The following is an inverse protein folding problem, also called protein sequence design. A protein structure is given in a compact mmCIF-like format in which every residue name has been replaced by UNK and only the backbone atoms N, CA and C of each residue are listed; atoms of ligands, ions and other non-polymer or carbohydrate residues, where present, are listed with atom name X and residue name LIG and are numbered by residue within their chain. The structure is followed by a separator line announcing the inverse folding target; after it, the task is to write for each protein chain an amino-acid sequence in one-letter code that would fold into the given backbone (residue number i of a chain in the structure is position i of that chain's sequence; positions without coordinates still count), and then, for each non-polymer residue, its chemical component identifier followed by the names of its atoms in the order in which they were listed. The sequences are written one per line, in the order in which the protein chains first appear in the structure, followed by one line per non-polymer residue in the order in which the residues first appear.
data_IF_970319937641
#
_entry.id   IF_970319937641
#
_cell.length_a   1.000
_cell.length_b   1.000
_cell.length_c   1.000
_cell.angle_alpha   90.00
_cell.angle_beta   90.00
_cell.angle_gamma   90.00
#
_symmetry.space_group_name_H-M   'P 1'
#
loop_
_entity.id
_entity.type
_entity.pdbx_description
1 polymer ?
#
# COMPACT_ATOMS: atom_id res chain seq x y z
N UNK A 1 -10.95 6.73 1.23
CA UNK A 1 -9.34 6.16 1.40
C UNK A 1 -9.14 5.17 0.61
N UNK A 2 -10.08 4.19 0.27
CA UNK A 2 -10.28 3.20 -0.51
C UNK A 2 -9.94 3.52 -2.25
N UNK A 3 -10.94 4.69 -2.25
CA UNK A 3 -10.62 5.07 -3.91
C UNK A 3 -9.48 5.72 -4.47
N UNK A 4 -8.71 6.15 -3.14
CA UNK A 4 -6.96 6.85 -3.87
C UNK A 4 -6.12 5.54 -3.68
N UNK A 5 -6.00 4.29 -3.03
CA UNK A 5 -5.63 3.33 -3.07
C UNK A 5 -5.84 2.60 -4.53
N UNK A 6 -6.89 2.89 -4.46
CA UNK A 6 -7.70 1.84 -6.42
C UNK A 6 -7.04 3.63 -7.42
N UNK A 7 -6.31 4.11 -7.15
CA UNK A 7 -6.12 5.23 -8.03
C UNK A 7 -4.41 4.93 -8.56
N UNK A 8 -3.53 4.73 -7.40
CA UNK A 8 -2.24 4.78 -7.56
C UNK A 8 -2.07 2.95 -8.10
N UNK A 9 -2.70 2.17 -7.65
CA UNK A 9 -3.02 0.54 -8.21
C UNK A 9 -3.32 0.90 -9.67
N UNK A 10 -4.42 1.71 -10.00
CA UNK A 10 -4.61 1.85 -11.48
C UNK A 10 -3.92 2.86 -12.70
N UNK A 11 -3.39 3.32 -12.23
CA UNK A 11 -2.15 4.40 -12.89
C UNK A 11 -1.25 3.13 -13.33
N UNK A 12 -0.76 2.21 -12.28
CA UNK A 12 0.14 1.19 -12.11
C UNK A 12 -0.13 0.26 -12.98
N UNK A 13 -1.42 -0.45 -13.17
CA UNK A 13 -2.11 -0.96 -14.09
C UNK A 13 -2.34 -0.86 -15.72
N UNK A 14 -2.99 0.44 -15.88
CA UNK A 14 -3.14 1.10 -17.14
C UNK A 14 -1.69 0.84 -17.86
N UNK A 15 -0.85 1.11 -17.02
CA UNK A 15 0.43 1.52 -17.90
C UNK A 15 0.94 -0.16 -18.48
N UNK A 16 0.52 -1.05 -17.78
CA UNK A 16 1.11 -2.16 -17.94
C UNK A 16 0.39 -3.02 -19.50
N UNK A 17 -1.02 -2.54 -19.60
CA UNK A 17 -2.10 -2.96 -20.20
C UNK A 17 -1.76 -2.26 -21.98
N UNK A 18 -0.98 -0.99 -21.95
CA UNK A 18 -0.37 -0.42 -23.09
C UNK A 18 0.89 -1.07 -23.92
N UNK A 19 1.73 -1.58 -23.21
CA UNK A 19 2.52 -2.28 -23.75
C UNK A 19 2.56 -3.38 -24.26
N UNK A 20 1.66 -3.96 -24.57
CA UNK A 20 0.87 -5.13 -25.58
C UNK A 20 1.27 -4.60 -27.25
N UNK A 21 1.33 -3.53 -27.63
CA UNK A 21 1.56 -2.93 -29.07
C UNK A 21 2.81 -2.71 -29.62
N UNK A 22 3.95 -3.03 -28.55
CA UNK A 22 5.34 -2.88 -29.28
C UNK A 22 6.36 -4.41 -29.50
N UNK A 23 5.89 -4.54 -30.78
CA UNK A 23 7.37 -5.31 -31.43
C UNK A 23 8.21 -4.89 -31.40
N UNK A 24 9.72 -5.33 -30.38
CA UNK A 24 10.69 -5.40 -30.50
C UNK A 24 11.63 -5.11 -31.71
N UNK A 25 11.28 -3.37 -31.68
CA UNK A 25 12.74 -2.73 -32.75
C UNK A 25 12.41 -1.12 -32.32
N UNK A 26 13.58 -0.76 -31.88
CA UNK A 26 13.84 0.66 -31.86
C UNK A 26 13.80 1.37 -30.17
N UNK A 27 14.41 1.48 -29.51
CA UNK A 27 14.22 2.23 -27.77
C UNK A 27 13.59 3.35 -27.85
N UNK A 28 13.50 3.99 -28.79
CA UNK A 28 13.30 5.36 -29.12
C UNK A 28 11.42 5.37 -29.22
N UNK A 29 11.15 4.33 -30.02
CA UNK A 29 9.53 4.33 -30.50
C UNK A 29 8.52 3.74 -29.11
N UNK A 30 9.38 2.80 -28.29
CA UNK A 30 9.24 2.47 -27.62
C UNK A 30 8.77 3.49 -26.13
N UNK A 31 10.18 4.22 -25.66
CA UNK A 31 9.94 5.37 -25.20
C UNK A 31 8.90 6.51 -25.12
N UNK A 32 8.66 6.73 -26.75
CA UNK A 32 7.70 7.34 -27.49
C UNK A 32 6.16 6.88 -26.96
N UNK A 33 5.88 5.97 -27.41
CA UNK A 33 4.80 5.04 -26.88
C UNK A 33 4.80 4.76 -25.72
N UNK A 34 5.44 4.65 -24.53
CA UNK A 34 5.16 5.10 -23.05
C UNK A 34 4.87 6.24 -22.63
N UNK A 35 5.38 6.79 -23.22
CA UNK A 35 5.01 8.50 -23.00
C UNK A 35 3.54 8.53 -23.37
N UNK A 36 3.18 8.62 -24.48
CA UNK A 36 1.98 8.83 -25.20
C UNK A 36 1.06 7.99 -23.83
N UNK A 37 0.87 6.50 -24.11
CA UNK A 37 0.46 5.73 -23.19
C UNK A 37 0.18 6.41 -21.62
N UNK A 38 0.82 6.78 -21.35
CA UNK A 38 0.91 7.32 -19.82
C UNK A 38 0.19 8.52 -19.49
N UNK A 39 0.08 9.88 -20.87
CA UNK A 39 -0.88 11.07 -20.98
C UNK A 39 -2.45 10.43 -21.58
N UNK A 40 -2.23 9.24 -22.50
CA UNK A 40 -3.76 8.95 -22.06
C UNK A 40 -4.01 8.52 -20.77
N UNK A 41 -3.43 7.62 -20.17
CA UNK A 41 -4.10 7.22 -19.44
C UNK A 41 -4.38 8.07 -18.27
N UNK A 42 -3.57 9.34 -17.99
CA UNK A 42 -4.03 10.47 -17.39
C UNK A 42 -5.39 11.14 -17.92
N UNK A 43 -5.42 11.00 -18.70
CA UNK A 43 -6.70 11.85 -19.47
C UNK A 43 -7.81 11.07 -19.41
N UNK A 44 -7.72 9.79 -19.47
CA UNK A 44 -9.00 8.66 -19.24
C UNK A 44 -9.27 8.70 -17.71
N UNK A 45 -7.88 8.99 -16.58
CA UNK A 45 -8.31 9.13 -15.10
C UNK A 45 -9.18 10.32 -14.74
N UNK A 46 -8.77 11.30 -15.28
CA UNK A 46 -9.38 12.62 -15.46
C UNK A 46 -10.94 12.75 -15.66
N UNK A 47 -10.97 12.18 -17.14
CA UNK A 47 -12.63 11.81 -17.52
C UNK A 47 -13.45 10.88 -16.43
N UNK A 48 -12.91 10.18 -15.86
CA UNK A 48 -13.22 9.54 -15.04
C UNK A 48 -13.74 10.01 -13.69
N UNK A 49 -13.00 11.28 -12.79
CA UNK A 49 -13.05 11.53 -12.05
C UNK A 49 -14.13 12.95 -12.01
N UNK A 50 -14.24 13.27 -13.34
CA UNK A 50 -14.49 14.59 -14.00
C UNK A 50 -16.13 14.33 -14.04
N UNK A 51 -16.60 12.81 -13.92
CA UNK A 51 -17.88 12.29 -13.92
C UNK A 51 -18.22 12.60 -12.25
N UNK A 52 -17.57 12.56 -10.85
CA UNK A 52 -18.01 12.52 -9.76
C UNK A 52 -17.38 13.73 -8.91
N UNK A 53 -17.63 15.06 -9.84
CA UNK A 53 -17.19 16.62 -9.21
C UNK A 53 -15.84 16.90 -8.78
N UNK A 54 -14.68 16.16 -9.66
CA UNK A 54 -13.58 16.00 -9.31
C UNK A 54 -12.54 16.27 -10.43
N UNK A 55 -11.72 16.88 -10.31
CA UNK A 55 -10.55 16.97 -12.11
C UNK A 55 -9.04 16.39 -11.14
N UNK A 56 -8.53 15.88 -12.67
CA UNK A 56 -7.19 15.78 -12.16
C UNK A 56 -6.25 16.87 -13.34
N UNK A 57 -5.80 17.75 -12.71
CA UNK A 57 -4.78 18.11 -13.13
C UNK A 57 -3.51 17.75 -12.84
N UNK A 58 -3.08 17.34 -14.42
CA UNK A 58 -1.45 16.84 -14.66
C UNK A 58 -0.64 17.30 -15.46
N UNK A 59 0.67 17.84 -15.40
CA UNK A 59 1.93 18.03 -16.28
C UNK A 59 2.46 16.57 -17.09
N UNK A 60 1.74 16.59 -17.96
CA UNK A 60 2.30 15.13 -19.13
C UNK A 60 3.51 14.91 -18.78
N UNK A 61 3.48 13.40 -18.19
CA UNK A 61 4.92 12.60 -17.98
C UNK A 61 5.80 12.79 -19.39
N UNK A 62 7.11 12.81 -19.40
CA UNK A 62 8.19 13.37 -20.21
C UNK A 62 9.24 11.82 -19.88
N UNK A 63 9.31 11.00 -20.67
CA UNK A 63 10.07 9.47 -20.38
C UNK A 63 11.45 9.84 -21.40
N UNK A 64 12.20 9.55 -20.67
CA UNK A 64 14.19 9.75 -20.66
C UNK A 64 14.63 7.84 -20.46
N UNK A 65 15.73 8.10 -21.25
CA UNK A 65 16.83 6.73 -20.74
C UNK A 65 16.67 5.98 -22.19
N UNK A 66 17.64 4.96 -22.15
CA UNK A 66 17.98 4.34 -23.41
C UNK A 66 18.03 2.48 -23.16
N UNK A 67 18.06 2.12 -22.00
CA UNK A 67 18.18 0.90 -21.30
C UNK A 67 17.21 0.95 -20.31
N UNK A 68 17.00 1.81 -19.31
CA UNK A 68 16.06 1.76 -18.78
C UNK A 68 14.84 3.07 -19.12
N UNK A 69 14.00 3.22 -18.80
CA UNK A 69 13.13 4.05 -19.40
C UNK A 69 12.78 4.61 -17.66
N UNK A 70 12.59 6.31 -17.86
CA UNK A 70 12.50 7.07 -16.84
C UNK A 70 11.08 7.69 -17.08
N UNK A 71 9.95 7.60 -16.72
CA UNK A 71 8.66 8.79 -16.86
C UNK A 71 8.90 9.86 -15.90
N UNK A 72 8.87 11.28 -15.68
CA UNK A 72 8.35 12.00 -14.66
C UNK A 72 7.18 12.99 -15.40
N UNK A 73 6.38 13.31 -14.00
CA UNK A 73 5.27 14.47 -14.44
C UNK A 73 5.33 15.00 -13.25
N UNK A 74 6.25 16.37 -13.27
CA UNK A 74 6.21 17.13 -12.75
C UNK A 74 5.32 17.47 -11.21
N UNK A 75 3.92 17.19 -11.81
CA UNK A 75 2.92 17.92 -11.12
C UNK A 75 1.43 17.28 -11.42
N UNK A 76 1.14 16.49 -10.66
CA UNK A 76 -0.05 15.77 -10.53
C UNK A 76 -1.38 16.42 -9.40
N UNK A 77 -2.39 16.87 -9.57
CA UNK A 77 -3.46 17.47 -8.54
C UNK A 77 -4.42 16.88 -8.99
N UNK A 78 -4.96 16.40 -7.87
CA UNK A 78 -6.85 16.12 -7.76
C UNK A 78 -7.33 17.11 -6.81
N UNK A 79 -8.26 18.04 -7.72
CA UNK A 79 -9.27 18.96 -7.30
C UNK A 79 -10.30 19.15 -7.32
N UNK A 80 -10.93 19.74 -5.99
CA UNK A 80 -12.59 19.65 -6.19
C UNK A 80 -13.34 20.56 -7.48
N UNK A 81 -14.08 19.90 -8.46
CA UNK A 81 -14.00 21.25 -9.71
C UNK A 81 -14.95 22.40 -8.81
N UNK A 82 -15.89 22.05 -8.44
CA UNK A 82 -16.79 23.15 -7.71
C UNK A 82 -16.43 24.33 -6.91
N UNK A 83 -15.31 24.12 -5.77
CA UNK A 83 -14.21 24.67 -5.18
C UNK A 83 -13.08 25.06 -5.38
N UNK A 84 -12.23 24.35 -6.29
CA UNK A 84 -11.30 24.41 -6.76
C UNK A 84 -10.09 24.30 -5.88
N UNK A 85 -11.06 23.40 -4.69
CA UNK A 85 -9.92 23.01 -3.89
C UNK A 85 -8.77 21.80 -3.70
N UNK A 86 -7.62 22.32 -3.83
CA UNK A 86 -6.79 20.49 -4.10
C UNK A 86 -7.24 19.69 -2.93
N UNK A 87 -7.65 18.68 -3.35
CA UNK A 87 -7.30 17.36 -2.45
C UNK A 87 -5.96 16.61 -1.97
N UNK A 88 -5.47 15.97 -3.13
CA UNK A 88 -3.91 15.61 -3.36
C UNK A 88 -3.26 16.29 -4.20
N UNK A 89 -1.88 16.37 -3.92
CA UNK A 89 -0.76 16.17 -5.03
C UNK A 89 0.19 15.56 -4.76
N UNK A 90 0.79 15.38 -5.95
CA UNK A 90 1.99 14.96 -6.15
C UNK A 90 3.03 15.82 -7.15
N UNK A 91 4.40 16.06 -6.53
CA UNK A 91 5.29 16.47 -7.25
C UNK A 91 6.21 15.93 -7.70
N UNK A 92 6.97 15.57 -8.90
CA UNK A 92 7.94 14.82 -9.69
C UNK A 92 7.67 13.22 -9.44
N UNK A 93 6.19 13.09 -9.39
CA UNK A 93 5.67 11.26 -9.79
C UNK A 93 6.27 10.90 -10.91
N UNK A 94 7.55 9.80 -11.01
CA UNK A 94 7.99 9.13 -11.24
C UNK A 94 8.27 7.76 -11.27
N UNK A 95 7.75 7.60 -12.95
CA UNK A 95 8.22 5.96 -12.72
C UNK A 95 9.10 5.15 -13.59
N UNK A 96 9.52 4.13 -12.87
CA UNK A 96 11.40 4.07 -13.67
C UNK A 96 11.11 2.44 -14.12
N UNK A 97 11.00 1.98 -15.14
CA UNK A 97 11.51 0.50 -16.03
C UNK A 97 12.96 0.20 -15.66
N UNK A 98 13.06 -0.54 -14.92
CA UNK A 98 15.05 -0.57 -14.95
C UNK A 98 15.16 -1.99 -15.52
N UNK A 99 14.27 -3.14 -15.53
CA UNK A 99 14.60 -3.94 -16.50
C UNK A 99 13.35 -4.88 -17.28
N UNK A 100 13.45 -4.46 -18.33
CA UNK A 100 12.48 -5.11 -19.23
C UNK A 100 12.98 -6.44 -20.25
N UNK A 101 12.96 -8.01 -19.64
CA UNK A 101 13.28 -9.11 -19.93
C UNK A 101 12.44 -9.76 -20.55
N UNK A 102 12.39 -10.99 -21.63
CA UNK A 102 11.18 -11.74 -21.96
C UNK A 102 10.38 -12.51 -20.33
N UNK A 103 11.03 -12.44 -19.43
CA UNK A 103 10.89 -13.39 -18.36
C UNK A 103 10.86 -12.78 -16.92
N UNK A 104 11.13 -11.64 -16.84
CA UNK A 104 11.36 -10.44 -15.74
C UNK A 104 10.85 -9.30 -15.95
N UNK A 105 10.09 -8.64 -15.05
CA UNK A 105 9.77 -7.09 -15.10
C UNK A 105 10.13 -6.56 -14.23
N UNK A 106 11.27 -5.14 -14.39
CA UNK A 106 11.18 -4.59 -12.53
C UNK A 106 11.23 -3.39 -12.90
N UNK A 107 9.67 -2.71 -11.86
CA UNK A 107 9.50 -1.36 -12.25
C UNK A 107 9.85 -0.21 -11.20
N UNK A 108 9.63 0.48 -11.07
CA UNK A 108 9.61 1.53 -9.56
C UNK A 108 8.83 2.46 -9.71
N UNK A 109 7.91 3.09 -9.06
CA UNK A 109 6.64 4.00 -8.75
C UNK A 109 7.09 4.63 -7.11
N UNK A 110 7.59 6.43 -7.63
CA UNK A 110 8.29 7.17 -7.00
C UNK A 110 7.12 8.42 -6.48
N UNK A 111 6.64 8.66 -5.69
CA UNK A 111 6.01 10.09 -5.11
C UNK A 111 6.93 10.79 -3.88
N UNK A 112 8.03 11.44 -4.69
CA UNK A 112 9.37 11.77 -3.72
C UNK A 112 8.04 12.94 -2.38
N UNK A 113 7.27 13.91 -3.14
CA UNK A 113 6.96 14.91 -2.17
C UNK A 113 5.03 14.39 -2.64
N UNK A 114 4.43 14.35 -1.74
CA UNK A 114 3.03 14.31 -1.43
C UNK A 114 2.47 14.85 -0.29
N UNK A 115 1.15 16.00 -1.16
CA UNK A 115 0.14 16.78 -0.49
C UNK A 115 -1.00 15.90 0.02
N UNK A 116 -1.35 16.37 1.22
CA UNK A 116 -2.92 16.04 1.49
C UNK A 116 -3.49 17.59 1.99
N UNK A 117 -3.52 18.46 1.29
CA UNK A 117 -3.98 20.32 1.57
C UNK A 117 -5.63 19.64 2.12
N UNK A 118 -6.29 18.50 1.47
CA UNK A 118 -7.88 18.77 2.09
C UNK A 118 -7.84 17.83 3.50
N UNK A 119 -7.29 16.84 3.89
CA UNK A 119 -7.14 16.57 5.09
C UNK A 119 -6.72 17.17 6.16
N UNK A 120 -5.64 17.84 5.40
CA UNK A 120 -5.03 18.98 6.33
C UNK A 120 -5.74 20.43 7.15
N UNK A 121 -7.21 20.71 6.35
CA UNK A 121 -7.99 21.39 6.49
C UNK A 121 -9.34 20.73 7.04
N UNK A 122 -9.28 19.94 6.80
CA UNK A 122 -10.68 19.17 7.90
C UNK A 122 -10.22 18.99 8.90
N UNK A 123 -8.70 18.81 9.53
CA UNK A 123 -8.40 17.96 10.66
C UNK A 123 -7.81 19.43 11.76
N UNK A 124 -7.31 20.71 10.88
CA UNK A 124 -6.98 21.88 11.36
C UNK A 124 -8.18 22.67 12.87
N UNK A 125 -9.23 21.83 12.56
CA UNK A 125 -10.12 22.07 13.77
C UNK A 125 -10.37 21.01 15.13
N UNK A 126 -9.81 20.28 14.83
CA UNK A 126 -9.24 19.03 15.84
C UNK A 126 -8.28 19.02 16.47
N UNK A 127 -8.57 18.78 17.98
CA UNK A 127 -7.03 18.87 17.95
C UNK A 127 -6.35 17.38 18.00
N UNK A 128 -6.80 16.61 17.15
CA UNK A 128 -6.58 15.09 16.53
C UNK A 128 -5.54 15.33 15.33
N UNK A 129 -5.07 16.71 14.91
CA UNK A 129 -4.70 17.18 13.92
C UNK A 129 -2.97 16.80 14.12
N UNK A 130 -2.41 16.87 15.56
CA UNK A 130 -1.42 16.71 15.96
C UNK A 130 -0.23 15.51 15.89
N UNK A 131 -1.69 14.37 16.01
CA UNK A 131 -0.77 13.13 15.78
C UNK A 131 -1.12 13.19 14.89
N UNK A 132 -2.00 13.63 13.23
CA UNK A 132 -2.08 12.92 12.12
C UNK A 132 -0.55 13.72 11.34
N UNK A 133 -0.17 14.91 12.12
CA UNK A 133 0.54 15.53 11.11
C UNK A 133 2.13 15.08 11.26
N UNK A 134 1.99 14.08 12.26
CA UNK A 134 3.37 13.27 12.72
C UNK A 134 3.49 12.08 11.60
N UNK A 135 1.92 11.60 11.30
CA UNK A 135 2.19 10.16 10.52
C UNK A 135 1.55 10.44 9.07
N UNK A 136 1.36 11.93 8.55
CA UNK A 136 0.76 12.10 7.54
C UNK A 136 2.03 11.83 6.35
N UNK A 137 2.05 11.24 5.23
CA UNK A 137 2.90 10.60 4.33
C UNK A 137 3.53 11.52 3.62
N UNK A 138 4.32 11.99 3.48
CA UNK A 138 5.32 13.02 2.95
C UNK A 138 5.97 12.17 1.46
N UNK A 139 6.28 10.73 0.90
CA UNK A 139 6.65 10.11 0.00
C UNK A 139 6.32 8.58 -0.08
N UNK A 140 6.17 8.29 -1.04
CA UNK A 140 5.77 6.35 -1.33
C UNK A 140 6.83 6.22 -2.37
N UNK A 141 7.57 5.34 -2.13
CA UNK A 141 8.08 4.48 -3.24
C UNK A 141 8.03 2.71 -3.19
N UNK A 142 7.38 2.92 -4.33
CA UNK A 142 7.21 1.18 -4.53
C UNK A 142 7.78 0.74 -5.49
N UNK A 143 8.76 -0.39 -5.08
CA UNK A 143 9.40 -1.12 -6.42
C UNK A 143 8.62 -2.85 -6.47
N UNK A 144 8.13 -2.87 -7.75
CA UNK A 144 7.82 -3.76 -8.27
C UNK A 144 8.58 -4.80 -9.03
N UNK A 145 9.03 -6.27 -8.69
CA UNK A 145 9.69 -7.02 -9.38
C UNK A 145 8.68 -8.20 -9.98
N UNK A 146 8.43 -9.05 -11.06
CA UNK A 146 7.79 -10.02 -11.70
C UNK A 146 8.80 -10.86 -12.20
N UNK A 147 8.60 -12.25 -12.14
CA UNK A 147 9.40 -12.92 -12.75
C UNK A 147 8.17 -14.26 -13.34
N UNK A 148 8.43 -14.36 -14.02
CA UNK A 148 8.09 -16.34 -14.76
C UNK A 148 8.87 -16.65 -14.23
N UNK A 149 8.17 -18.00 -13.28
CA UNK A 149 8.92 -18.97 -12.47
C UNK A 149 8.22 -20.38 -13.79
N UNK A 150 7.59 -20.18 -13.84
CA UNK A 150 7.16 -21.31 -15.22
C UNK A 150 6.47 -21.52 -16.60
N UNK A 151 6.53 -21.50 -17.48
CA UNK A 151 5.94 -20.83 -18.87
C UNK A 151 5.22 -21.96 -19.03
N UNK A 152 5.22 -23.16 -18.21
CA UNK A 152 4.30 -24.69 -19.01
C UNK A 152 2.80 -24.19 -18.10
N UNK A 153 3.10 -23.79 -17.21
CA UNK A 153 1.88 -23.96 -15.93
C UNK A 153 1.14 -22.30 -15.86
N UNK A 154 2.31 -21.52 -16.57
CA UNK A 154 1.86 -20.03 -17.05
C UNK A 154 2.16 -19.48 -15.19
N UNK A 155 2.58 -19.90 -14.37
CA UNK A 155 3.03 -19.34 -12.94
C UNK A 155 4.29 -17.90 -13.02
N UNK A 156 3.80 -16.79 -12.35
CA UNK A 156 4.63 -16.07 -12.34
C UNK A 156 5.06 -15.26 -10.68
N UNK A 157 5.80 -14.89 -10.43
CA UNK A 157 6.11 -14.68 -9.17
C UNK A 157 6.12 -13.10 -9.06
N UNK A 158 5.56 -12.08 -8.00
CA UNK A 158 5.20 -10.76 -8.27
C UNK A 158 5.69 -10.52 -6.84
N UNK A 159 7.08 -9.94 -6.88
CA UNK A 159 7.87 -8.68 -5.25
C UNK A 159 7.17 -8.00 -5.49
N UNK A 160 6.77 -7.26 -4.26
CA UNK A 160 6.11 -5.78 -3.95
C UNK A 160 6.50 -5.23 -2.79
N UNK A 161 7.49 -4.03 -2.98
CA UNK A 161 7.85 -3.54 -1.83
C UNK A 161 7.99 -1.94 -2.11
N UNK A 162 6.53 -1.13 -1.07
CA UNK A 162 6.47 0.15 -0.71
C UNK A 162 6.76 0.28 0.51
N UNK A 163 7.81 1.51 0.44
CA UNK A 163 7.91 2.45 1.48
C UNK A 163 7.70 3.77 1.39
N UNK A 164 6.83 4.19 2.73
CA UNK A 164 6.02 5.10 2.87
C UNK A 164 6.66 6.19 3.69
N UNK A 165 7.43 7.06 3.61
CA UNK A 165 7.77 7.80 4.96
C UNK A 165 6.99 9.03 5.52
N UNK A 166 7.14 9.20 6.48
CA UNK A 166 6.18 10.57 7.46
C UNK A 166 7.50 11.34 7.92
N UNK A 167 7.11 12.36 8.71
CA UNK A 167 7.86 13.22 9.97
C UNK A 167 8.87 12.48 10.57
N UNK A 168 8.17 11.10 11.15
CA UNK A 168 8.39 10.72 12.19
C UNK A 168 8.86 9.25 12.12
N UNK A 169 8.13 8.36 11.16
CA UNK A 169 8.03 7.05 10.67
C UNK A 169 8.13 6.86 9.42
N UNK A 170 9.14 5.71 8.92
CA UNK A 170 8.84 4.71 7.46
C UNK A 170 7.88 3.48 8.11
N UNK A 171 6.92 3.35 6.87
CA UNK A 171 6.41 1.95 6.69
C UNK A 171 6.91 1.35 5.46
N UNK A 172 7.20 0.28 5.98
CA UNK A 172 7.53 -0.76 4.53
C UNK A 172 6.39 -2.02 4.59
N UNK A 173 6.07 -1.64 2.96
CA UNK A 173 4.87 -3.22 2.86
C UNK A 173 6.11 -4.00 1.93
N UNK A 174 5.86 -5.03 1.97
CA UNK A 174 6.39 -6.15 1.37
C UNK A 174 5.92 -7.22 1.38
N UNK A 175 5.41 -7.68 -0.08
CA UNK A 175 4.79 -9.38 -0.44
C UNK A 175 5.26 -10.02 -2.06
N UNK A 176 5.63 -11.10 -1.36
CA UNK A 176 6.06 -11.87 -2.34
C UNK A 176 4.56 -12.94 -3.00
N UNK A 177 4.14 -13.13 -4.01
CA UNK A 177 2.76 -13.81 -4.61
C UNK A 177 3.22 -14.47 -5.72
N UNK A 178 2.69 -15.22 -6.00
CA UNK A 178 2.54 -16.31 -7.10
C UNK A 178 1.18 -15.94 -7.44
N UNK A 179 1.12 -15.87 -9.16
CA UNK A 179 0.30 -15.82 -9.73
C UNK A 179 -0.02 -16.76 -10.75
N UNK A 180 -0.86 -17.92 -11.12
CA UNK A 180 -0.72 -18.97 -12.08
C UNK A 180 -2.38 -18.74 -13.08
N UNK A 181 -1.96 -19.14 -14.68
CA UNK A 181 -3.17 -18.96 -14.92
C UNK A 181 -2.44 -19.46 -16.45
N UNK A 182 -3.35 -20.61 -17.21
CA UNK A 182 -3.78 -21.02 -18.29
C UNK A 182 -3.10 -20.06 -19.28
N UNK A 183 -3.70 -18.77 -19.12
CA UNK A 183 -3.86 -17.52 -19.92
C UNK A 183 -1.94 -16.89 -20.35
N UNK A 184 -1.17 -17.67 -18.88
CA UNK A 184 0.21 -16.88 -18.95
C UNK A 184 1.26 -18.23 -19.88
N UNK A 185 0.92 -19.18 -20.23
CA UNK A 185 1.35 -19.94 -20.68
C UNK A 185 1.94 -19.41 -21.91
N UNK A 186 3.31 -19.81 -22.13
CA UNK A 186 4.24 -19.28 -23.32
C UNK A 186 4.47 -17.61 -23.58
N UNK A 187 3.97 -17.30 -22.80
CA UNK A 187 3.76 -15.51 -23.00
C UNK A 187 5.03 -15.30 -22.15
N UNK A 188 5.62 -14.00 -22.94
CA UNK A 188 6.48 -13.40 -22.12
C UNK A 188 5.85 -12.48 -21.05
N UNK A 189 6.34 -12.49 -19.65
CA UNK A 189 6.35 -11.71 -18.75
C UNK A 189 5.32 -10.69 -18.92
N UNK A 190 5.55 -8.94 -19.64
CA UNK A 190 4.97 -8.27 -19.93
C UNK A 190 3.70 -8.69 -20.43
N UNK A 191 3.05 -9.37 -21.61
CA UNK A 191 2.06 -9.75 -21.83
C UNK A 191 1.17 -10.65 -21.01
N UNK A 192 1.55 -11.34 -19.76
CA UNK A 192 1.06 -11.84 -18.88
C UNK A 192 0.26 -10.82 -17.85
N UNK A 193 1.35 -9.94 -17.58
CA UNK A 193 1.22 -8.88 -16.30
C UNK A 193 -0.04 -7.87 -17.17
N UNK A 194 0.22 -7.74 -18.74
CA UNK A 194 -0.96 -7.07 -19.01
C UNK A 194 -2.64 -7.78 -19.10
N UNK A 195 -2.51 -9.36 -19.52
CA UNK A 195 -3.76 -9.61 -19.27
C UNK A 195 -4.21 -9.64 -17.54
N UNK A 196 -3.56 -9.86 -16.62
CA UNK A 196 -3.61 -10.33 -15.29
C UNK A 196 -4.34 -8.64 -14.91
N UNK A 197 -3.64 -7.40 -15.24
CA UNK A 197 -3.58 -6.12 -14.50
C UNK A 197 -5.15 -5.67 -15.44
N UNK A 198 -5.81 -6.07 -16.92
CA UNK A 198 -6.80 -5.56 -17.52
C UNK A 198 -7.95 -6.25 -17.29
N UNK A 199 -7.70 -7.31 -16.73
CA UNK A 199 -9.03 -8.36 -16.04
C UNK A 199 -8.93 -7.17 -14.37
N UNK A 200 -8.35 -6.74 -13.83
CA UNK A 200 -8.11 -6.27 -12.39
C UNK A 200 -9.12 -4.60 -12.22
N UNK A 201 -8.65 -4.05 -13.57
CA UNK A 201 -9.30 -2.75 -13.88
C UNK A 201 -10.53 -2.92 -14.99
N UNK A 202 -10.99 -3.67 -15.31
CA UNK A 202 -12.09 -3.49 -16.32
C UNK A 202 -13.63 -3.71 -15.30
N UNK A 203 -14.04 -2.52 -14.99
CA UNK A 203 -15.02 -2.09 -13.78
C UNK A 203 -15.91 -2.26 -14.65
N UNK A 204 -16.56 -2.51 -16.21
CA UNK A 204 -17.71 -3.35 -16.52
C UNK A 204 -18.73 -3.99 -16.08
N UNK A 205 -19.63 -4.34 -15.48
CA UNK A 205 -20.35 -4.98 -15.26
C UNK A 205 -20.66 -5.90 -16.18
N UNK A 206 -20.33 -6.08 -16.92
CA UNK A 206 -20.17 -7.41 -17.80
C UNK A 206 -18.86 -7.91 -18.09
N UNK A 207 -18.22 -7.83 -17.96
CA UNK A 207 -17.06 -8.49 -17.39
C UNK A 207 -16.56 -9.55 -16.29
N UNK A 208 -18.08 -9.39 -15.57
CA UNK A 208 -17.78 -9.62 -13.81
C UNK A 208 -18.61 -11.27 -14.15
N UNK A 209 -19.52 -11.09 -15.45
CA UNK A 209 -19.99 -12.89 -15.70
C UNK A 209 -19.13 -14.36 -15.65
N UNK A 210 -17.46 -14.01 -15.97
CA UNK A 210 -16.62 -14.97 -15.83
C UNK A 210 -15.66 -14.28 -16.08
N UNK A 211 -15.27 -14.17 -14.76
CA UNK A 211 -13.71 -13.80 -14.50
C UNK A 211 -12.19 -15.04 -15.30
N UNK A 212 -11.23 -15.05 -15.79
CA UNK A 212 -10.24 -15.96 -16.04
C UNK A 212 -9.87 -16.36 -14.37
N UNK A 213 -9.91 -17.25 -14.07
CA UNK A 213 -9.21 -18.23 -13.21
C UNK A 213 -8.21 -17.54 -13.58
N UNK A 214 -8.19 -16.94 -12.28
CA UNK A 214 -6.18 -16.67 -11.39
C UNK A 214 -6.23 -17.35 -9.81
N UNK A 215 -5.27 -18.38 -10.21
CA UNK A 215 -4.92 -18.87 -9.17
C UNK A 215 -4.16 -17.98 -8.15
N UNK A 216 -4.17 -17.52 -7.22
CA UNK A 216 -3.11 -16.60 -6.37
C UNK A 216 -2.58 -17.59 -4.99
N UNK A 217 -1.14 -17.33 -4.78
CA UNK A 217 -0.76 -17.94 -3.41
C UNK A 217 0.19 -16.79 -2.84
N UNK A 218 -0.02 -15.92 -1.41
CA UNK A 218 0.55 -15.55 -0.70
C UNK A 218 1.89 -15.95 -0.57
N UNK A 219 3.24 -16.26 -0.75
CA UNK A 219 4.25 -17.24 -0.40
C UNK A 219 4.32 -15.98 1.07
N UNK A 220 4.54 -14.54 1.35
CA UNK A 220 5.03 -13.66 2.30
C UNK A 220 4.04 -12.38 2.37
N UNK A 221 3.58 -11.79 3.24
CA UNK A 221 3.37 -10.44 3.32
C UNK A 221 3.59 -9.79 4.50
N UNK A 222 3.99 -8.70 4.47
CA UNK A 222 4.50 -8.21 6.08
C UNK A 222 4.70 -6.35 5.75
N UNK A 223 4.18 -5.91 7.00
CA UNK A 223 4.00 -4.79 7.03
C UNK A 223 5.23 -4.36 8.31
N UNK A 224 6.10 -3.32 8.30
CA UNK A 224 7.05 -2.97 8.95
C UNK A 224 6.91 -0.92 9.09
N UNK A 225 6.81 -0.80 11.08
CA UNK A 225 6.93 0.20 10.94
C UNK A 225 8.16 0.23 11.47
N UNK A 226 9.25 1.90 11.24
CA UNK A 226 10.53 2.05 11.90
C UNK A 226 10.36 3.32 12.49
N UNK A 227 10.69 3.96 13.71
CA UNK A 227 10.94 4.90 14.14
C UNK A 227 11.77 4.98 15.27
N UNK A 228 12.93 6.00 14.99
CA UNK A 228 14.20 6.00 16.03
C UNK A 228 13.75 7.23 16.98
N UNK A 229 12.63 7.94 16.98
CA UNK A 229 11.93 9.63 17.48
C UNK A 229 10.71 9.35 17.78
N UNK A 230 9.69 8.05 18.28
CA UNK A 230 8.53 8.27 18.03
C UNK A 230 8.09 8.88 19.38
N UNK A 231 9.18 8.88 20.13
CA UNK A 231 8.87 8.78 21.62
C UNK A 231 8.48 10.73 21.65
N UNK A 232 9.85 11.33 21.39
CA UNK A 232 10.14 12.39 20.82
C UNK A 232 8.93 13.26 20.59
N UNK A 233 8.20 12.74 19.82
CA UNK A 233 7.24 13.61 18.75
C UNK A 233 5.92 12.96 19.47
N UNK A 234 5.73 12.09 20.27
CA UNK A 234 4.57 11.73 20.67
C UNK A 234 4.40 12.58 22.34
N UNK A 235 5.74 12.58 23.20
CA UNK A 235 5.88 12.65 24.38
C UNK A 235 4.59 14.19 24.32
N UNK A 236 5.71 15.25 24.11
CA UNK A 236 4.29 16.23 24.27
C UNK A 236 2.98 16.53 23.61
N UNK A 237 2.54 16.02 22.63
CA UNK A 237 0.98 15.25 22.20
C UNK A 237 0.50 14.83 23.69
N UNK A 238 1.02 13.98 24.22
CA UNK A 238 0.52 13.21 25.09
C UNK A 238 0.19 13.98 26.53
N UNK A 239 1.60 14.45 26.91
CA UNK A 239 1.66 16.20 27.75
C UNK A 239 0.12 16.81 27.45
N UNK A 240 0.44 16.92 26.47
CA UNK A 240 -0.68 18.57 26.25
C UNK A 240 -2.12 17.78 26.63
N UNK A 241 -2.63 16.75 26.07
CA UNK A 241 -3.87 15.45 26.34
C UNK A 241 -4.25 15.70 27.93
N UNK A 242 -3.16 14.98 28.65
CA UNK A 242 -2.84 14.69 30.21
C UNK A 242 -3.01 15.80 30.54
N UNK A 243 -2.79 17.09 30.61
CA UNK A 243 -2.61 18.42 31.04
C UNK A 243 -4.39 19.04 30.87
N UNK A 244 -4.66 18.92 29.81
CA UNK A 244 -6.41 19.44 29.18
C UNK A 244 -6.78 18.54 30.16
N UNK A 245 -7.08 17.16 30.69
CA UNK A 245 -8.06 16.26 31.34
C UNK A 245 -7.14 16.64 32.73
N UNK A 246 -6.65 17.16 32.98
CA UNK A 246 -6.10 17.76 34.25
C UNK A 246 -5.71 18.47 34.86
N UNK A 247 -6.52 19.53 34.49
CA UNK A 247 -6.35 21.02 34.51
C UNK A 247 -6.43 21.60 36.03
N UNK A 248 -6.97 20.63 37.27
CA UNK A 248 -6.90 20.64 38.13
C UNK A 248 -5.91 20.02 39.11
N UNK A 249 -5.11 19.42 38.71
CA UNK A 249 -4.18 18.49 39.30
C UNK A 249 -3.21 19.18 39.50
N UNK A 250 -2.29 19.53 40.59
CA UNK A 250 -1.14 19.54 40.83
C UNK A 250 0.07 18.38 40.04
N UNK A 251 -0.19 17.61 39.70
CA UNK A 251 0.85 16.63 39.72
C UNK A 251 1.42 16.96 37.96
N UNK A 252 2.76 16.78 37.78
CA UNK A 252 3.66 16.96 37.24
C UNK A 252 3.46 15.87 35.72
N UNK A 253 3.57 15.63 34.81
CA UNK A 253 3.77 14.93 33.81
C UNK A 253 4.88 14.57 33.57
N UNK A 254 5.64 13.34 33.46
CA UNK A 254 6.44 12.49 34.09
C UNK A 254 6.88 11.51 33.19
N UNK A 255 8.22 11.20 32.50
CA UNK A 255 8.23 9.71 31.61
C UNK A 255 7.39 8.62 32.67
N UNK A 256 7.08 8.66 33.81
CA UNK A 256 6.23 7.52 34.49
C UNK A 256 5.19 7.94 33.80
N UNK A 257 4.69 8.90 33.79
CA UNK A 257 3.10 9.11 33.32
C UNK A 257 2.76 9.01 32.21
N UNK A 258 3.47 9.32 31.30
CA UNK A 258 4.09 9.02 29.67
C UNK A 258 3.86 7.47 29.83
N UNK A 259 4.46 6.71 30.02
CA UNK A 259 4.76 5.31 30.20
C UNK A 259 3.31 4.41 30.85
N UNK A 260 3.07 5.44 31.96
CA UNK A 260 1.34 4.46 31.92
C UNK A 260 0.56 4.66 30.96
N UNK A 261 0.40 6.46 30.34
CA UNK A 261 -0.17 6.60 29.01
C UNK A 261 -0.09 5.77 28.45
N UNK A 262 0.85 5.16 27.67
CA UNK A 262 1.09 4.18 26.55
C UNK A 262 0.79 2.71 27.34
N UNK A 263 1.07 2.49 28.13
CA UNK A 263 0.56 0.76 28.56
C UNK A 263 -0.69 0.97 28.67
N UNK A 264 -1.28 1.79 28.81
CA UNK A 264 -2.99 1.64 29.04
C UNK A 264 -3.85 1.89 27.69
N UNK A 265 -3.20 2.32 26.73
CA UNK A 265 -3.14 2.02 25.53
C UNK A 265 -3.15 0.47 24.66
N UNK A 266 -2.50 -0.03 25.22
CA UNK A 266 -2.02 -1.63 25.04
C UNK A 266 -3.21 -1.98 25.85
N UNK A 267 -3.74 -2.33 26.89
CA UNK A 267 -4.78 -2.91 28.02
C UNK A 267 -5.89 -2.62 27.01
N UNK A 268 -5.82 -1.16 26.48
CA UNK A 268 -7.22 -0.96 25.68
C UNK A 268 -7.53 -2.02 24.51
N UNK A 269 -6.23 -2.11 23.93
CA UNK A 269 -6.09 -3.04 22.50
C UNK A 269 -6.86 -4.58 23.02
N UNK A 270 -6.73 -5.38 23.88
CA UNK A 270 -6.95 -6.34 24.19
C UNK A 270 -8.69 -6.42 24.31
N UNK A 271 -9.44 -5.59 25.07
CA UNK A 271 -11.06 -4.61 24.59
C UNK A 271 -11.06 -5.12 23.28
N UNK A 272 -10.80 -4.05 21.84
CA UNK A 272 -11.11 -3.86 20.59
C UNK A 272 -11.02 -5.02 20.35
N UNK A 273 -9.59 -5.86 20.63
CA UNK A 273 -9.75 -7.39 20.38
C UNK A 273 -10.95 -8.33 20.51
N UNK A 274 -11.11 -8.06 21.61
CA UNK A 274 -12.57 -8.86 22.34
C UNK A 274 -13.57 -8.49 21.63
N UNK A 275 -13.92 -7.38 21.87
CA UNK A 275 -15.18 -6.50 20.73
C UNK A 275 -15.35 -6.64 19.15
N UNK A 276 -13.88 -7.09 18.52
CA UNK A 276 -14.02 -7.52 17.07
C UNK A 276 -14.10 -9.18 17.08
N UNK A 277 -14.34 -10.23 17.82
CA UNK A 277 -14.06 -10.89 17.89
C UNK A 277 -12.89 -11.95 17.53
N UNK A 278 -11.68 -11.05 17.42
CA UNK A 278 -10.28 -11.62 17.42
C UNK A 278 -9.78 -12.31 19.05
N UNK A 279 -10.30 -11.87 19.90
CA UNK A 279 -9.85 -12.24 20.76
C UNK A 279 -10.74 -13.71 21.27
N UNK A 280 -8.94 -14.87 21.44
CA UNK A 280 -8.99 -16.48 21.11
C UNK A 280 -8.83 -16.60 19.47
N UNK A 281 -8.66 -15.77 18.75
CA UNK A 281 -8.41 -16.06 17.12
C UNK A 281 -6.94 -16.66 17.45
N UNK A 282 -6.41 -17.31 15.77
CA UNK A 282 -4.92 -17.51 16.07
C UNK A 282 -4.13 -16.81 16.40
N UNK A 283 -4.47 -15.84 16.02
CA UNK A 283 -3.63 -14.08 15.34
C UNK A 283 -3.51 -13.43 16.40
N UNK A 284 -4.21 -13.57 17.69
CA UNK A 284 -4.47 -12.50 18.71
C UNK A 284 -2.74 -12.72 19.42
N UNK A 285 -2.47 -13.54 19.99
CA UNK A 285 -0.48 -13.19 20.42
C UNK A 285 0.21 -12.76 19.11
N UNK A 286 -0.26 -12.83 17.96
CA UNK A 286 0.84 -11.73 16.94
C UNK A 286 0.27 -10.35 16.61
N UNK A 287 -0.70 -9.86 16.95
CA UNK A 287 -1.51 -8.75 16.80
C UNK A 287 -1.20 -8.17 18.62
N UNK A 288 -1.13 -8.62 19.27
CA UNK A 288 -0.46 -8.09 20.88
C UNK A 288 0.67 -7.72 20.74
N UNK A 289 1.57 -8.56 20.04
CA UNK A 289 2.66 -8.55 19.97
C UNK A 289 3.47 -7.15 19.31
N UNK A 290 2.08 -7.18 18.22
CA UNK A 290 2.56 -6.00 17.35
C UNK A 290 2.54 -4.21 17.83
N UNK A 291 1.11 -4.51 18.83
CA UNK A 291 1.01 -3.47 19.33
C UNK A 291 1.90 -3.11 20.74
N UNK A 292 2.15 -4.17 21.17
CA UNK A 292 3.55 -4.05 22.02
C UNK A 292 4.59 -3.18 21.65
N UNK A 293 5.19 -3.93 20.34
CA UNK A 293 6.50 -3.03 19.53
C UNK A 293 5.92 -1.82 19.12
N UNK A 294 4.49 -1.20 18.90
CA UNK A 294 4.51 -0.08 18.67
C UNK A 294 4.62 0.89 20.30
N UNK A 295 4.11 -0.17 21.57
CA UNK A 295 4.44 0.61 22.74
C UNK A 295 5.56 1.30 22.95
N UNK A 296 6.45 -0.12 22.60
CA UNK A 296 7.86 -0.19 23.18
C UNK A 296 9.01 1.10 21.98
N UNK A 297 8.18 1.24 20.78
CA UNK A 297 8.44 2.30 19.91
C UNK A 297 8.58 3.74 20.62
N UNK A 298 6.84 3.82 21.19
CA UNK A 298 6.58 5.20 21.70
C UNK A 298 7.10 5.13 22.91
N UNK A 299 7.76 4.56 23.62
CA UNK A 299 8.98 4.33 25.23
C UNK A 299 10.04 4.73 24.62
N UNK A 300 10.69 4.69 23.20
CA UNK A 300 11.98 4.81 23.62
C UNK A 300 12.61 3.23 23.42
N UNK A 301 12.12 2.05 23.54
CA UNK A 301 12.89 0.78 24.20
C UNK A 301 12.74 0.26 22.25
N UNK A 302 12.24 0.04 21.67
CA UNK A 302 12.35 -0.26 19.95
C UNK A 302 12.49 0.29 19.00
N UNK A 303 13.14 0.23 18.25
CA UNK A 303 13.34 1.46 16.64
C UNK A 303 12.76 1.03 15.64
N UNK A 304 11.84 -0.01 15.54
CA UNK A 304 10.37 -0.65 15.02
C UNK A 304 9.71 -1.74 15.30
N UNK A 305 9.16 -2.16 14.31
CA UNK A 305 8.07 -3.33 14.80
C UNK A 305 7.57 -4.23 13.30
N UNK A 306 8.03 -5.13 13.41
CA UNK A 306 7.67 -6.15 11.58
C UNK A 306 6.48 -7.20 11.73
N UNK A 307 5.01 -6.79 11.22
CA UNK A 307 4.23 -8.17 11.73
C UNK A 307 4.15 -8.81 10.21
N UNK A 308 3.84 -10.12 9.76
CA UNK A 308 4.29 -10.87 8.90
C UNK A 308 3.34 -11.58 9.19
N UNK A 309 2.68 -11.98 7.51
CA UNK A 309 1.47 -13.27 7.61
C UNK A 309 2.79 -14.25 6.80
N UNK A 310 2.58 -15.32 7.07
CA UNK A 310 3.66 -16.23 6.47
C UNK A 310 2.89 -17.87 6.02
N UNK A 311 3.20 -18.48 5.52
CA UNK A 311 2.45 -20.06 5.10
C UNK A 311 3.24 -20.82 6.06
N UNK A 312 2.43 -21.85 6.42
CA UNK A 312 2.64 -22.85 7.74
C UNK A 312 3.06 -24.27 7.14
N UNK A 313 2.95 -23.62 5.19
CA UNK A 313 4.25 -25.01 4.87
C UNK A 313 4.59 -24.26 3.74
N UNK A 314 5.41 -25.31 3.25
CA UNK A 314 7.08 -24.40 2.86
C UNK A 314 6.47 -23.32 1.15
N UNK A 315 5.22 -23.67 1.05
CA UNK A 315 5.19 -23.21 -0.29
C UNK A 315 3.73 -22.71 0.06
N UNK A 316 2.70 -21.72 0.16
CA UNK A 316 1.69 -21.31 0.29
C UNK A 316 0.53 -22.19 -0.78
N UNK A 317 -0.34 -22.87 -0.87
CA UNK A 317 -1.45 -22.96 -1.68
C UNK A 317 -2.24 -21.79 -2.36
N UNK A 318 -3.04 -22.56 -3.08
CA UNK A 318 -3.11 -21.47 -4.71
C UNK A 318 -4.54 -21.00 -4.24
N UNK A 319 -4.95 -20.14 -3.92
CA UNK A 319 -6.61 -20.02 -3.73
C UNK A 319 -7.08 -19.48 -4.97
N UNK A 320 -8.48 -19.92 -5.33
CA UNK A 320 -8.94 -18.83 -5.62
C UNK A 320 -10.38 -17.82 -5.57
N UNK A 321 -9.46 -17.01 -5.54
CA UNK A 321 -10.44 -15.60 -4.77
C UNK A 321 -11.20 -15.53 -6.36
N UNK A 322 -12.14 -15.88 -6.39
CA UNK A 322 -13.47 -15.55 -7.03
C UNK A 322 -13.66 -13.87 -6.74
N UNK A 323 -14.15 -13.02 -8.26
CA UNK A 323 -14.42 -11.70 -8.39
C UNK A 323 -16.07 -11.76 -7.30
N UNK A 324 -16.84 -12.50 -7.19
CA UNK A 324 -17.90 -12.93 -6.30
C UNK A 324 -17.10 -12.47 -4.86
N UNK A 325 -16.13 -13.29 -4.03
CA UNK A 325 -15.40 -12.92 -3.05
C UNK A 325 -15.10 -12.03 -2.87
N UNK A 326 -14.87 -11.15 -3.65
CA UNK A 326 -14.10 -9.95 -3.69
C UNK A 326 -15.17 -8.79 -3.94
N UNK A 327 -16.52 -9.03 -4.30
CA UNK A 327 -17.33 -7.86 -4.86
C UNK A 327 -18.16 -7.79 -3.55
N UNK A 328 -18.83 -9.43 -2.92
CA UNK A 328 -19.18 -9.74 -1.42
C UNK A 328 -18.28 -9.98 -0.27
N UNK A 329 -17.36 -9.03 -0.17
CA UNK A 329 -16.16 -9.01 1.13
C UNK A 329 -16.83 -8.18 1.85
N UNK A 330 -18.02 -7.28 2.21
CA UNK A 330 -18.79 -7.05 3.28
C UNK A 330 -19.72 -7.83 3.69
N UNK A 331 -20.22 -8.71 2.81
CA UNK A 331 -21.10 -9.94 4.07
C UNK A 331 -20.06 -11.01 4.54
N UNK A 332 -20.90 -10.96 5.71
CA UNK A 332 -20.03 -11.76 6.68
C UNK A 332 -19.69 -13.00 6.80
N UNK A 333 -20.76 -13.95 5.97
CA UNK A 333 -20.09 -14.90 5.58
C UNK A 333 -19.05 -15.09 4.42
N UNK A 334 -18.78 -14.56 3.58
CA UNK A 334 -17.56 -14.03 3.03
C UNK A 334 -16.43 -13.90 3.76
N UNK A 335 -16.55 -12.79 4.63
CA UNK A 335 -15.42 -12.02 5.40
C UNK A 335 -14.89 -14.05 5.97
N UNK A 336 -15.56 -14.38 6.57
CA UNK A 336 -15.42 -15.66 7.86
C UNK A 336 -14.87 -16.94 6.94
N UNK A 337 -15.57 -17.01 6.18
CA UNK A 337 -14.79 -17.85 4.75
C UNK A 337 -13.32 -17.50 3.82
N UNK A 338 -12.78 -15.95 3.79
CA UNK A 338 -11.60 -15.55 4.03
C UNK A 338 -10.98 -15.65 5.08
N UNK A 339 -10.98 -15.05 6.39
CA UNK A 339 -10.60 -15.60 7.05
C UNK A 339 -10.13 -16.90 7.36
N UNK A 340 -10.92 -17.93 7.29
CA UNK A 340 -10.84 -19.40 7.59
C UNK A 340 -9.32 -19.75 6.76
N UNK A 341 -9.73 -18.95 5.37
CA UNK A 341 -8.62 -19.66 4.71
C UNK A 341 -7.64 -18.74 4.91
N UNK A 342 -7.49 -17.69 5.26
CA UNK A 342 -6.35 -16.94 6.37
C UNK A 342 -5.48 -18.29 7.32
N UNK A 343 -6.37 -17.80 8.07
CA UNK A 343 -6.20 -18.69 9.39
C UNK A 343 -5.29 -20.17 9.28
N UNK A 344 -6.18 -20.92 8.57
CA UNK A 344 -5.52 -22.49 8.05
C UNK A 344 -4.50 -22.96 7.36
N UNK A 345 -3.88 -21.57 6.66
CA UNK A 345 -3.22 -21.71 5.68
C UNK A 345 -1.57 -20.99 6.51
N UNK A 346 -1.90 -19.85 7.25
CA UNK A 346 -0.75 -18.93 7.20
C UNK A 346 -0.77 -18.72 9.10
N UNK A 347 0.50 -18.49 9.13
CA UNK A 347 1.13 -17.65 10.56
C UNK A 347 1.16 -16.19 10.72
N UNK A 348 0.89 -16.12 11.70
CA UNK A 348 1.11 -14.17 12.23
C UNK A 348 2.08 -14.09 12.99
N UNK A 349 3.03 -13.99 11.99
CA UNK A 349 4.62 -13.45 12.90
C UNK A 349 4.46 -12.16 13.18
N UNK A 350 5.06 -11.86 14.61
CA UNK A 350 5.34 -10.29 14.77
C UNK A 350 6.71 -10.39 15.21
N UNK A 351 7.65 -9.62 14.83
CA UNK A 351 8.98 -9.08 15.54
C UNK A 351 8.82 -7.63 15.46
N UNK A 352 9.64 -7.34 16.65
CA UNK A 352 10.21 -6.09 17.45
C UNK A 352 11.34 -5.92 16.94
N UNK A 353 11.85 -4.52 16.51
CA UNK A 353 13.16 -4.31 15.97
C UNK A 353 13.83 -3.63 17.26
N UNK A 354 15.28 -4.13 18.29
CA UNK A 354 15.42 -3.28 18.90
C UNK A 354 16.26 -2.49 18.32
N UNK A 355 16.57 -1.07 19.22
CA UNK A 355 17.92 0.01 18.84
C UNK A 355 19.34 -0.95 18.82
N UNK A 356 19.75 -0.46 17.75
CA UNK A 356 21.48 -0.88 17.41
C UNK A 356 22.06 -0.17 18.37
N UNK A 357 22.20 -1.20 19.61
CA UNK A 357 23.35 -0.38 20.43
C UNK A 357 24.63 -0.38 19.74
N UNK A 358 25.12 0.67 20.30
CA UNK A 358 25.89 1.59 19.44
C UNK A 358 27.38 1.40 19.94
#
# INVERSE_FOLDING_TARGET
MKKIVVILLSLGALLILILLGVGYKLSSEFRSKLQMSLNDSMIKINDEFSKNNTEVKFQPFVCSGLIGYECVSKNIEIIQKNTQEKLIGFSEATLSLEGLRRDSLEFSLSFPNLSLDFIDKELKEDDKHKVYDIFKPRSLVCNQKNRVLDKKTGEIQAQTKCNITTSVASYEINGIERIKSEKFVDKAILKSLLQYYSFAFDLKKESIRKPPMFYEAIDSISYQINSKNLKEFLYPIVQQYYQQKHQSSHEEFSDKTYEFVIENFKNLTGLILGATGFLGSPYQDGILQFVDGIGRMATGNASGVKISLVPKQEKAPYFNLSSDMLLNIEHQGTQQKIFAKIFNNYDLKTQIIPYETK
#
